data_IF_300963796384
#
_entry.id   IF_300963796384
#
_cell.length_a   1.000
_cell.length_b   1.000
_cell.length_c   1.000
_cell.angle_alpha   90.00
_cell.angle_beta   90.00
_cell.angle_gamma   90.00
#
_symmetry.space_group_name_H-M   'P 1'
#
loop_
_entity.id
_entity.type
_entity.pdbx_description
1 polymer ?
#
# COMPACT_ATOMS: atom_id res chain seq x y z
N UNK A 1 -19.64 21.69 -8.35
CA UNK A 1 -19.93 20.66 -9.51
C UNK A 1 -18.58 20.04 -8.82
N UNK A 2 -18.89 19.36 -7.84
CA UNK A 2 -17.62 19.00 -6.62
C UNK A 2 -17.94 17.78 -6.40
N UNK A 3 -18.42 16.68 -6.48
CA UNK A 3 -18.80 15.55 -5.74
C UNK A 3 -18.13 14.29 -6.24
N UNK A 4 -17.24 14.40 -6.78
CA UNK A 4 -16.16 13.61 -7.21
C UNK A 4 -14.83 13.44 -6.62
N UNK A 5 -14.17 14.63 -6.00
CA UNK A 5 -13.00 14.17 -5.33
C UNK A 5 -13.28 13.99 -3.80
N UNK A 6 -14.40 14.55 -3.45
CA UNK A 6 -14.59 13.97 -1.67
C UNK A 6 -14.76 12.62 -1.69
N UNK A 7 -15.31 11.83 -2.35
CA UNK A 7 -15.37 10.26 -2.22
C UNK A 7 -14.17 9.89 -2.76
N UNK A 8 -13.36 10.22 -3.31
CA UNK A 8 -12.14 9.35 -3.98
C UNK A 8 -10.72 9.66 -2.62
N UNK A 9 -11.29 10.68 -2.12
CA UNK A 9 -10.58 10.77 -1.14
C UNK A 9 -10.49 10.36 0.33
N UNK A 10 -12.25 10.18 0.53
CA UNK A 10 -12.65 9.32 1.80
C UNK A 10 -11.88 7.80 1.41
N UNK A 11 -11.82 7.68 0.36
CA UNK A 11 -11.41 6.09 0.03
C UNK A 11 -10.27 5.94 -0.02
N UNK A 12 -9.10 6.83 -0.41
CA UNK A 12 -8.25 6.92 -0.14
C UNK A 12 -7.46 7.27 1.45
N UNK A 13 -7.88 7.33 2.44
CA UNK A 13 -8.38 7.68 3.88
C UNK A 13 -8.19 6.31 4.12
N UNK A 14 -9.30 5.56 4.30
CA UNK A 14 -10.18 4.37 4.89
C UNK A 14 -9.02 3.00 4.15
N UNK A 15 -8.53 3.27 2.88
CA UNK A 15 -8.02 1.97 2.49
C UNK A 15 -6.02 2.34 2.90
N UNK A 16 -5.64 3.15 3.30
CA UNK A 16 -4.70 3.70 3.84
C UNK A 16 -4.79 3.32 5.31
N UNK A 17 -5.61 3.72 5.99
CA UNK A 17 -6.00 3.23 7.45
C UNK A 17 -5.88 1.45 7.78
N UNK A 18 -6.55 0.93 6.76
CA UNK A 18 -6.66 -0.48 6.92
C UNK A 18 -5.32 -1.21 6.30
N UNK A 19 -4.55 -0.35 5.53
CA UNK A 19 -2.89 -1.22 5.32
C UNK A 19 -2.38 -0.73 6.16
N UNK A 20 -2.24 0.29 6.65
CA UNK A 20 -1.15 0.69 8.13
C UNK A 20 -1.94 -0.34 9.24
N UNK A 21 -3.10 -0.63 9.58
CA UNK A 21 -3.60 -1.51 10.64
C UNK A 21 -3.14 -2.91 10.23
N UNK A 22 -2.47 -3.04 8.79
CA UNK A 22 -2.23 -4.35 8.54
C UNK A 22 -0.74 -4.60 8.98
N UNK A 23 -0.25 -3.61 8.42
CA UNK A 23 1.66 -3.78 8.24
C UNK A 23 1.96 -3.59 10.00
N UNK A 24 0.73 -2.94 11.25
CA UNK A 24 1.19 -3.17 12.47
C UNK A 24 1.13 -4.06 12.76
N UNK A 25 -0.15 -5.02 12.25
CA UNK A 25 -0.33 -6.22 12.86
C UNK A 25 1.06 -7.25 12.74
N UNK A 26 1.18 -7.33 11.54
CA UNK A 26 2.57 -8.45 10.44
C UNK A 26 3.31 -7.82 11.51
N UNK A 27 3.75 -6.29 11.55
CA UNK A 27 4.93 -5.82 12.68
C UNK A 27 5.12 -6.36 13.97
N UNK A 28 4.02 -6.76 14.65
CA UNK A 28 4.04 -6.92 15.96
C UNK A 28 4.87 -8.73 16.74
N UNK A 29 6.14 -8.38 17.19
CA UNK A 29 6.77 -9.02 16.99
C UNK A 29 6.40 -10.69 17.76
N UNK A 30 6.21 -11.67 17.60
CA UNK A 30 5.95 -13.26 18.02
C UNK A 30 7.29 -13.70 18.81
N UNK A 31 6.37 -14.75 19.72
CA UNK A 31 7.47 -15.46 20.19
C UNK A 31 7.63 -16.65 19.62
N UNK A 32 8.56 -17.52 18.99
CA UNK A 32 8.82 -18.39 18.43
C UNK A 32 10.19 -19.32 19.12
N UNK A 33 9.17 -20.49 20.04
CA UNK A 33 9.87 -21.14 20.85
C UNK A 33 11.15 -20.74 21.73
N UNK A 34 12.51 -20.58 21.16
CA UNK A 34 13.36 -20.06 21.58
C UNK A 34 13.80 -18.55 21.67
N UNK A 35 12.95 -17.93 21.09
CA UNK A 35 13.41 -16.47 20.57
C UNK A 35 12.00 -15.64 20.33
N UNK A 36 12.27 -14.21 19.98
CA UNK A 36 11.15 -13.94 19.81
C UNK A 36 11.56 -12.88 18.57
N UNK A 37 10.94 -13.38 17.41
CA UNK A 37 10.74 -12.31 16.27
C UNK A 37 10.34 -11.67 15.52
N UNK A 38 10.53 -10.62 15.26
CA UNK A 38 10.28 -9.17 14.86
C UNK A 38 10.53 -8.86 13.25
N UNK A 39 9.34 -8.67 12.43
CA UNK A 39 9.47 -8.54 10.95
C UNK A 39 8.96 -7.32 10.33
N UNK A 40 8.99 -6.49 9.22
CA UNK A 40 8.78 -5.17 8.87
C UNK A 40 7.98 -5.89 7.85
N UNK A 41 6.49 -5.50 7.51
CA UNK A 41 6.06 -5.49 6.22
C UNK A 41 5.85 -3.62 5.70
N UNK A 42 6.03 -4.27 4.35
CA UNK A 42 5.77 -2.96 3.30
C UNK A 42 4.31 -3.24 2.44
N UNK A 43 3.81 -2.58 2.05
CA UNK A 43 2.40 -2.79 1.66
C UNK A 43 2.19 -1.62 0.82
N UNK A 44 1.93 -1.88 -0.57
CA UNK A 44 1.49 -1.19 -1.53
C UNK A 44 -0.19 -1.35 -2.21
N UNK A 45 -0.88 -0.11 -2.18
CA UNK A 45 -2.45 0.01 -2.19
C UNK A 45 -2.67 0.59 -3.75
N UNK A 46 -3.33 0.06 -4.05
CA UNK A 46 -4.05 0.91 -5.71
C UNK A 46 -5.80 0.78 -5.74
N UNK A 47 -6.32 1.92 -6.08
CA UNK A 47 -7.53 2.12 -6.10
C UNK A 47 -7.83 1.59 -7.81
N UNK A 48 -8.91 1.06 -7.78
CA UNK A 48 -9.42 1.35 -9.39
C UNK A 48 -9.53 2.50 -10.43
N UNK A 49 -8.97 3.03 -10.84
CA UNK A 49 -9.73 4.35 -12.01
C UNK A 49 -9.14 4.12 -13.33
N UNK A 50 -8.60 5.33 -13.62
CA UNK A 50 -8.50 5.17 -15.54
C UNK A 50 -7.34 4.26 -15.81
N UNK A 51 -5.98 4.73 -14.87
CA UNK A 51 -4.57 4.02 -14.83
C UNK A 51 -4.38 2.64 -14.80
N UNK A 52 -5.83 2.24 -14.13
CA UNK A 52 -5.80 0.72 -13.37
C UNK A 52 -6.71 -0.28 -13.12
N UNK A 53 -7.54 0.30 -14.43
CA UNK A 53 -8.89 -0.38 -14.80
C UNK A 53 -9.41 -1.89 -15.34
N UNK A 54 -7.88 -2.62 -15.41
CA UNK A 54 -8.15 -3.93 -15.32
C UNK A 54 -7.52 -4.37 -14.31
N UNK A 55 -8.05 -5.76 -13.66
CA UNK A 55 -7.59 -6.52 -12.49
C UNK A 55 -5.80 -6.72 -12.44
N UNK A 56 -5.03 -7.14 -13.92
CA UNK A 56 -3.98 -6.60 -13.96
C UNK A 56 -3.31 -5.27 -13.52
N UNK A 57 -3.70 -4.56 -14.34
CA UNK A 57 -3.17 -3.03 -13.56
C UNK A 57 -3.56 -2.69 -12.27
N UNK A 58 -4.24 -3.43 -11.91
CA UNK A 58 -4.60 -2.35 -10.59
C UNK A 58 -3.42 -3.24 -9.67
N UNK A 59 -2.97 -4.77 -9.64
CA UNK A 59 -2.38 -5.34 -9.16
C UNK A 59 -0.94 -5.25 -9.75
N UNK A 60 -0.48 -4.50 -10.73
CA UNK A 60 0.95 -4.01 -11.26
C UNK A 60 1.03 -2.59 -10.45
N UNK A 61 0.02 -1.41 -9.99
CA UNK A 61 0.18 -0.80 -9.18
C UNK A 61 0.02 -0.86 -8.14
N UNK A 62 -0.57 -1.92 -7.24
CA UNK A 62 -0.13 -2.43 -6.05
C UNK A 62 1.41 -2.69 -5.81
N UNK A 63 1.86 -3.76 -7.00
CA UNK A 63 3.45 -4.25 -6.90
C UNK A 63 4.42 -2.86 -6.59
N UNK A 64 4.17 -1.86 -7.64
CA UNK A 64 4.73 -1.05 -8.00
C UNK A 64 5.02 0.38 -6.63
N UNK A 65 4.02 -0.01 -5.80
CA UNK A 65 3.47 0.78 -4.65
C UNK A 65 4.71 -0.13 -3.84
N UNK A 66 4.00 -1.39 -3.60
CA UNK A 66 5.51 -2.40 -2.80
C UNK A 66 6.70 -2.06 -3.30
N UNK A 67 7.21 -2.14 -4.48
CA UNK A 67 8.70 -1.50 -4.52
C UNK A 67 9.78 -0.69 -3.94
N UNK A 68 8.11 0.41 -4.39
CA UNK A 68 8.77 1.89 -4.06
C UNK A 68 8.86 2.58 -2.38
N UNK A 69 8.06 1.17 -1.29
CA UNK A 69 8.49 1.86 -0.31
C UNK A 69 9.72 0.51 0.03
N UNK A 70 9.82 -0.18 -0.53
CA UNK A 70 11.03 -1.09 -0.33
C UNK A 70 12.49 0.64 -0.81
N UNK A 71 12.67 0.87 -1.56
CA UNK A 71 13.05 1.98 -1.85
C UNK A 71 13.21 3.07 -1.32
N UNK A 72 12.20 3.44 -0.57
CA UNK A 72 12.29 4.61 0.68
C UNK A 72 12.16 4.35 1.81
N UNK A 73 13.14 3.31 2.46
CA UNK A 73 13.07 2.68 3.66
C UNK A 73 12.22 1.34 4.30
N UNK A 74 11.79 0.54 3.36
CA UNK A 74 10.87 -0.39 3.88
C UNK A 74 9.61 0.25 4.91
N UNK A 75 9.39 -1.21 5.40
CA UNK A 75 8.21 -1.29 6.45
C UNK A 75 7.46 0.09 6.76
N UNK A 76 6.82 -0.19 5.36
CA UNK A 76 5.92 1.29 4.98
C UNK A 76 4.60 1.11 4.15
N UNK A 77 3.68 2.09 3.92
CA UNK A 77 2.47 1.78 2.97
C UNK A 77 2.93 2.50 2.21
N UNK A 78 2.33 2.34 0.64
CA UNK A 78 2.58 3.53 -0.24
C UNK A 78 1.12 3.01 -1.24
N UNK A 79 0.50 4.15 -1.24
CA UNK A 79 -0.74 4.41 -2.26
C UNK A 79 0.25 4.64 -4.02
N UNK A 80 -0.05 3.98 -4.55
CA UNK A 80 0.45 4.21 -6.09
C UNK A 80 -0.41 5.43 -6.51
N UNK A 81 0.58 5.80 -6.84
CA UNK A 81 0.41 7.44 -7.78
C UNK A 81 0.93 7.04 -9.26
N UNK A 82 0.14 7.68 -10.28
CA UNK A 82 0.61 7.36 -11.63
C UNK A 82 2.28 7.82 -12.14
N UNK A 83 2.95 8.66 -11.02
CA UNK A 83 4.17 9.46 -11.34
C UNK A 83 5.28 8.06 -10.61
N UNK A 84 5.01 7.05 -9.45
CA UNK A 84 5.26 6.09 -9.62
C UNK A 84 5.65 4.88 -11.07
N UNK A 85 4.89 5.17 -12.13
CA UNK A 85 5.55 4.49 -13.24
C UNK A 85 6.85 5.24 -14.16
N UNK A 86 7.19 5.95 -13.41
CA UNK A 86 8.10 6.76 -14.44
C UNK A 86 9.59 5.96 -13.43
N UNK A 87 9.48 5.49 -12.29
CA UNK A 87 10.89 5.03 -12.01
C UNK A 87 11.12 3.55 -11.76
N UNK A 88 10.52 2.81 -12.70
CA UNK A 88 10.69 1.34 -12.90
C UNK A 88 11.58 1.38 -14.26
#
# INVERSE_FOLDING_TARGET
MDHVGSAHDEAELEVVAVADRLRMTVSTSRACETRTVSVTASVGVALSGPATCTPYMLLRAADVGVYTAERQGRGRCQLFDETMLAQT
#
